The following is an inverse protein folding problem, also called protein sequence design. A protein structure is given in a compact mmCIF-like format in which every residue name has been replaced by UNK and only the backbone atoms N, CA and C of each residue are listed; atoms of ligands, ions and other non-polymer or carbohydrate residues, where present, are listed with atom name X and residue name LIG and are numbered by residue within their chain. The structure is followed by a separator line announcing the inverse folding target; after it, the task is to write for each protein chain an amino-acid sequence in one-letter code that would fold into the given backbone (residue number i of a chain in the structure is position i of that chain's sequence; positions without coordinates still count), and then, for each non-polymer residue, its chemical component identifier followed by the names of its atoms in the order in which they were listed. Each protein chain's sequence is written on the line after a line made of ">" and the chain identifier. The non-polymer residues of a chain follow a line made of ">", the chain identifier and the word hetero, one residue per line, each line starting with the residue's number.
data_IF_026321700924
#
_entry.id   IF_026321700924
#
_cell.length_a   1.000
_cell.length_b   1.000
_cell.length_c   1.000
_cell.angle_alpha   90.00
_cell.angle_beta   90.00
_cell.angle_gamma   90.00
#
_symmetry.space_group_name_H-M   'P 1'
#
loop_
_entity.id
_entity.type
_entity.pdbx_description
1 polymer ?
#
# COMPACT_ATOMS: atom_id res chain seq x y z
N UNK A 1 9.02 25.18 53.56
CA UNK A 1 8.68 26.46 54.88
C UNK A 1 7.98 27.85 54.25
N UNK A 2 6.23 28.31 53.99
CA UNK A 2 5.35 28.06 55.45
C UNK A 2 4.14 28.25 54.28
N UNK A 3 3.35 27.41 55.11
CA UNK A 3 1.92 27.77 54.93
C UNK A 3 1.55 28.02 56.49
N UNK A 4 0.59 29.34 57.24
CA UNK A 4 -1.13 28.61 57.77
C UNK A 4 -1.65 30.18 56.90
N UNK A 5 -3.30 30.05 56.87
CA UNK A 5 -3.80 29.59 57.24
C UNK A 5 -4.91 30.44 58.11
N UNK A 6 -6.19 30.45 58.61
CA UNK A 6 -7.05 31.41 57.86
C UNK A 6 -7.78 32.34 58.74
N UNK A 7 -9.23 32.72 58.10
CA UNK A 7 -10.90 33.26 59.22
C UNK A 7 -11.33 33.83 58.69
N UNK A 8 -12.33 32.94 58.89
CA UNK A 8 -13.99 33.04 58.45
C UNK A 8 -15.24 34.29 59.38
N UNK A 9 -16.39 34.31 60.29
CA UNK A 9 -17.12 34.15 59.31
C UNK A 9 -18.09 35.65 59.48
N UNK A 10 -19.67 36.00 58.92
CA UNK A 10 -20.84 36.51 59.54
C UNK A 10 -20.68 37.91 59.90
N UNK A 11 -22.24 38.01 60.16
CA UNK A 11 -23.80 37.63 59.63
C UNK A 11 -24.75 38.61 59.55
N UNK A 12 -25.83 38.37 59.20
CA UNK A 12 -27.02 38.59 59.26
C UNK A 12 -27.93 39.62 58.28
N UNK A 13 -29.27 38.90 57.98
CA UNK A 13 -30.45 39.53 57.53
C UNK A 13 -31.22 40.62 57.34
N UNK A 14 -32.43 40.83 57.33
CA UNK A 14 -32.86 40.56 56.25
C UNK A 14 -34.26 41.74 56.02
N UNK A 15 -35.06 41.60 54.86
CA UNK A 15 -36.17 42.58 54.94
C UNK A 15 -36.28 43.34 53.80
N UNK A 16 -38.33 43.57 53.86
CA UNK A 16 -38.70 43.31 52.44
C UNK A 16 -39.63 44.41 51.17
N UNK A 17 -39.77 44.24 50.48
CA UNK A 17 -40.11 44.78 48.78
C UNK A 17 -41.02 44.30 48.18
N UNK A 18 -42.19 44.49 48.41
CA UNK A 18 -43.29 44.30 47.33
C UNK A 18 -43.73 43.95 46.00
N UNK A 19 -44.43 43.76 45.59
CA UNK A 19 -44.95 43.64 43.88
C UNK A 19 -46.03 44.51 43.93
N UNK A 20 -46.51 44.66 42.54
CA UNK A 20 -46.30 43.80 41.18
C UNK A 20 -46.78 44.64 40.28
N UNK A 21 -46.95 44.25 38.82
CA UNK A 21 -46.83 45.22 37.91
C UNK A 21 -46.32 45.27 36.26
N UNK A 22 -46.42 44.85 35.67
CA UNK A 22 -47.35 44.39 34.26
C UNK A 22 -47.33 44.67 33.20
N UNK A 23 -47.83 43.38 32.38
CA UNK A 23 -47.65 43.97 30.58
C UNK A 23 -46.59 43.59 29.96
N UNK A 24 -46.61 42.66 29.36
CA UNK A 24 -46.84 42.10 27.91
C UNK A 24 -45.40 42.39 26.75
N UNK A 25 -45.02 41.10 26.35
CA UNK A 25 -44.74 40.64 24.77
C UNK A 25 -44.27 39.45 24.93
N UNK A 26 -44.28 38.89 23.77
CA UNK A 26 -44.61 37.48 23.63
C UNK A 26 -43.73 36.17 23.66
N UNK A 27 -44.01 35.39 24.05
CA UNK A 27 -43.66 33.66 23.17
C UNK A 27 -41.77 34.03 23.13
N UNK A 28 -40.91 33.94 24.18
CA UNK A 28 -39.58 33.01 23.85
C UNK A 28 -39.50 31.70 24.04
N UNK A 29 -39.93 30.75 23.04
CA UNK A 29 -40.34 29.46 22.89
C UNK A 29 -38.11 28.92 22.96
N UNK A 30 -37.94 28.72 24.35
CA UNK A 30 -36.22 27.61 24.27
C UNK A 30 -36.13 27.28 23.07
N UNK A 31 -35.10 27.20 22.12
CA UNK A 31 -34.61 26.55 20.91
C UNK A 31 -34.20 25.65 21.66
N UNK A 32 -34.68 24.08 21.53
CA UNK A 32 -34.31 22.67 22.21
C UNK A 32 -33.02 23.07 21.49
N UNK A 33 -31.96 22.17 22.18
CA UNK A 33 -30.55 21.99 21.90
C UNK A 33 -31.28 20.81 20.46
N UNK A 34 -30.93 20.98 19.57
CA UNK A 34 -30.72 20.08 18.19
C UNK A 34 -30.10 19.10 18.71
N UNK A 35 -30.55 17.77 19.18
CA UNK A 35 -29.83 16.32 19.30
C UNK A 35 -29.97 16.51 18.03
N UNK A 36 -28.11 15.62 17.64
CA UNK A 36 -27.65 15.31 16.23
C UNK A 36 -28.51 14.18 16.03
N UNK A 37 -29.44 14.36 15.15
CA UNK A 37 -30.23 13.06 14.38
C UNK A 37 -29.03 11.64 14.25
N UNK A 38 -29.68 10.08 14.65
CA UNK A 38 -28.69 9.29 14.34
C UNK A 38 -28.74 8.82 12.80
N UNK A 39 -28.81 9.96 12.00
CA UNK A 39 -29.22 9.45 10.47
C UNK A 39 -27.50 9.99 9.93
N UNK A 40 -26.41 10.54 10.46
CA UNK A 40 -25.50 10.98 9.91
C UNK A 40 -24.11 9.91 9.69
N UNK A 41 -24.45 8.27 9.69
CA UNK A 41 -23.97 7.63 9.85
C UNK A 41 -24.40 6.69 8.44
N UNK A 42 -24.41 7.29 7.62
CA UNK A 42 -24.61 7.25 6.47
C UNK A 42 -23.91 7.84 4.84
N UNK A 43 -22.71 8.28 5.50
CA UNK A 43 -22.10 8.56 3.87
C UNK A 43 -22.22 7.02 3.09
N UNK A 44 -22.06 7.26 1.79
CA UNK A 44 -22.10 6.15 1.17
C UNK A 44 -20.67 6.12 0.75
N UNK A 45 -19.95 5.10 1.61
CA UNK A 45 -19.16 5.02 1.35
C UNK A 45 -18.09 5.66 -0.03
N UNK A 46 -16.61 5.83 -0.62
CA UNK A 46 -16.87 6.52 -1.78
C UNK A 46 -17.29 5.57 -2.80
N UNK A 47 -17.64 5.77 -3.73
CA UNK A 47 -17.95 4.92 -4.81
C UNK A 47 -17.23 4.17 -5.14
N UNK A 48 -17.06 3.06 -5.50
CA UNK A 48 -16.17 2.31 -6.50
C UNK A 48 -15.76 2.93 -7.64
N UNK A 49 -16.50 4.44 -8.36
CA UNK A 49 -15.66 5.04 -8.94
C UNK A 49 -14.74 6.31 -8.30
N UNK A 50 -15.10 6.54 -7.16
CA UNK A 50 -13.90 7.56 -6.29
C UNK A 50 -12.42 6.41 -6.25
N UNK A 51 -12.93 5.25 -5.55
CA UNK A 51 -11.56 4.71 -5.26
C UNK A 51 -10.81 4.72 -6.65
N UNK A 52 -11.83 4.10 -7.81
CA UNK A 52 -10.73 4.03 -9.28
C UNK A 52 -9.84 5.63 -9.46
N UNK A 53 -10.66 6.65 -9.20
CA UNK A 53 -10.30 7.92 -9.34
C UNK A 53 -8.89 8.57 -8.92
N UNK A 54 -9.03 7.89 -7.41
CA UNK A 54 -7.70 7.80 -6.50
C UNK A 54 -6.58 7.28 -6.82
N UNK A 55 -6.58 5.60 -7.50
CA UNK A 55 -5.54 5.22 -8.42
C UNK A 55 -5.23 6.18 -9.04
N UNK A 56 -5.80 6.55 -9.88
CA UNK A 56 -5.78 6.93 -11.18
C UNK A 56 -4.94 8.47 -11.55
N UNK A 57 -5.29 8.89 -9.73
CA UNK A 57 -4.90 9.98 -9.39
C UNK A 57 -3.35 9.75 -8.33
N UNK A 58 -2.54 8.80 -8.06
CA UNK A 58 -1.77 7.89 -7.38
C UNK A 58 -1.98 8.09 -6.09
N UNK A 59 -2.99 8.50 -5.39
CA UNK A 59 -2.90 8.44 -4.08
C UNK A 59 -3.38 7.27 -3.48
N UNK A 60 -2.69 6.15 -3.58
CA UNK A 60 -2.41 4.70 -3.27
C UNK A 60 -2.76 4.45 -1.82
N UNK A 61 -2.59 5.21 -0.83
CA UNK A 61 -2.86 4.87 0.78
C UNK A 61 -4.73 5.09 0.97
N UNK A 62 -4.69 6.11 0.47
CA UNK A 62 -6.79 6.50 0.53
C UNK A 62 -7.08 5.65 -0.19
N UNK A 63 -6.82 5.02 -1.44
CA UNK A 63 -7.46 3.96 -2.34
C UNK A 63 -7.57 2.26 -1.56
N UNK A 64 -6.33 2.41 -1.15
CA UNK A 64 -6.21 0.94 -0.07
C UNK A 64 -6.98 0.87 0.61
N UNK A 65 -6.59 1.67 1.70
CA UNK A 65 -8.36 2.66 2.88
C UNK A 65 -9.15 1.89 2.52
N UNK A 66 -9.89 2.56 1.23
CA UNK A 66 -11.21 2.08 0.88
C UNK A 66 -11.62 0.80 0.68
N UNK A 67 -10.54 0.32 -0.29
CA UNK A 67 -10.65 -0.98 -0.40
C UNK A 67 -10.96 -1.74 0.20
N UNK A 68 -9.77 -1.71 1.67
CA UNK A 68 -10.12 -2.63 2.95
C UNK A 68 -11.15 -2.18 3.70
N UNK A 69 -11.96 -0.96 3.54
CA UNK A 69 -13.07 -0.83 4.27
C UNK A 69 -14.22 -1.70 3.68
N UNK A 70 -13.95 -1.81 2.06
CA UNK A 70 -15.36 -2.44 1.19
C UNK A 70 -14.99 -3.88 1.76
N UNK A 71 -13.65 -4.63 1.89
CA UNK A 71 -13.74 -5.63 2.03
C UNK A 71 -14.42 -5.90 3.33
N UNK A 72 -14.07 -5.10 4.51
CA UNK A 72 -14.85 -5.65 5.89
C UNK A 72 -16.17 -5.59 5.66
N UNK A 73 -16.90 -5.16 5.09
CA UNK A 73 -18.57 -4.77 4.71
C UNK A 73 -18.98 -5.66 3.98
N UNK A 74 -18.19 -6.54 3.15
CA UNK A 74 -18.10 -7.29 1.65
C UNK A 74 -18.06 -8.65 3.29
N UNK A 75 -17.37 -8.90 4.25
CA UNK A 75 -17.36 -9.82 5.10
C UNK A 75 -18.65 -9.89 6.01
N UNK A 76 -18.97 -8.79 6.18
CA UNK A 76 -20.21 -8.60 7.37
C UNK A 76 -21.27 -8.84 6.78
N UNK A 77 -21.44 -8.97 5.44
CA UNK A 77 -22.40 -8.97 4.80
C UNK A 77 -23.11 -10.45 4.34
N UNK A 78 -22.35 -11.38 5.00
CA UNK A 78 -21.93 -12.50 4.97
C UNK A 78 -23.80 -13.19 4.63
N UNK A 79 -23.04 -14.49 4.05
CA UNK A 79 -24.17 -15.27 2.98
C UNK A 79 -25.56 -15.48 4.26
N UNK A 80 -26.78 -14.85 2.55
CA UNK A 80 -27.81 -14.84 3.70
C UNK A 80 -28.23 -15.82 3.77
N UNK A 81 -29.20 -15.82 5.42
CA UNK A 81 -29.64 -17.08 6.26
C UNK A 81 -31.09 -16.85 5.48
N UNK A 82 -31.18 -17.35 4.49
CA UNK A 82 -32.67 -17.81 3.98
C UNK A 82 -33.41 -16.89 2.91
N UNK A 83 -32.14 -15.98 2.02
CA UNK A 83 -33.13 -15.26 1.16
C UNK A 83 -32.22 -15.23 0.00
N UNK A 84 -32.81 -16.80 -0.84
CA UNK A 84 -32.16 -17.07 -2.01
C UNK A 84 -32.71 -16.15 -3.00
N UNK A 85 -31.74 -15.19 -3.38
CA UNK A 85 -32.09 -14.90 -5.44
C UNK A 85 -31.12 -13.89 -5.62
N UNK A 86 -31.49 -12.29 -4.84
CA UNK A 86 -30.56 -11.07 -4.85
C UNK A 86 -29.75 -10.75 -4.39
N UNK A 87 -29.37 -10.67 -2.34
CA UNK A 87 -28.48 -10.35 -1.79
C UNK A 87 -27.18 -11.21 -2.36
N UNK A 88 -27.96 -12.43 -2.51
CA UNK A 88 -26.17 -13.66 -2.92
C UNK A 88 -25.28 -12.60 -3.94
N UNK A 89 -26.42 -12.31 -5.42
CA UNK A 89 -25.84 -11.84 -6.89
C UNK A 89 -24.81 -10.70 -6.49
N UNK A 90 -26.00 -9.53 -5.57
CA UNK A 90 -25.05 -8.48 -4.99
C UNK A 90 -23.62 -8.60 -4.28
N UNK A 91 -23.60 -9.13 -3.69
CA UNK A 91 -22.34 -9.87 -2.74
C UNK A 91 -21.40 -10.37 -3.91
N UNK A 92 -21.77 -11.29 -4.71
CA UNK A 92 -20.71 -11.87 -5.56
C UNK A 92 -20.33 -10.65 -6.70
N UNK A 93 -20.84 -10.02 -7.00
CA UNK A 93 -20.46 -8.34 -8.05
C UNK A 93 -19.73 -7.63 -6.81
N UNK A 94 -20.10 -7.02 -5.50
CA UNK A 94 -19.46 -6.34 -4.94
C UNK A 94 -17.97 -6.96 -4.74
N UNK A 95 -18.01 -8.06 -4.41
CA UNK A 95 -16.75 -9.24 -4.48
C UNK A 95 -15.75 -9.00 -5.59
N UNK A 96 -16.32 -9.19 -6.91
CA UNK A 96 -15.67 -8.87 -7.60
C UNK A 96 -15.01 -7.30 -8.27
N UNK A 97 -16.07 -6.34 -8.27
CA UNK A 97 -15.47 -5.15 -8.07
C UNK A 97 -14.31 -4.64 -6.78
N UNK A 98 -14.48 -5.49 -5.73
CA UNK A 98 -13.11 -5.44 -4.81
C UNK A 98 -12.07 -5.85 -5.39
N UNK A 99 -12.24 -6.96 -6.06
CA UNK A 99 -11.13 -7.76 -6.82
C UNK A 99 -10.24 -6.99 -7.83
N UNK A 100 -11.24 -6.65 -8.66
CA UNK A 100 -11.04 -5.95 -9.91
C UNK A 100 -10.33 -3.98 -9.02
N UNK A 101 -10.82 -3.07 -8.43
CA UNK A 101 -10.35 -2.45 -7.51
C UNK A 101 -9.15 -2.34 -6.86
N UNK A 102 -8.75 -4.09 -6.51
CA UNK A 102 -7.44 -4.14 -5.95
C UNK A 102 -5.84 -4.78 -7.09
N UNK A 103 -6.61 -5.43 -8.16
CA UNK A 103 -5.69 -5.69 -9.34
C UNK A 103 -5.56 -4.05 -9.92
N UNK A 104 -6.28 -3.28 -9.72
CA UNK A 104 -5.58 -1.77 -10.50
C UNK A 104 -4.77 -0.76 -9.42
N UNK A 105 -5.18 -1.31 -8.44
CA UNK A 105 -3.88 -0.21 -7.29
C UNK A 105 -2.36 -1.30 -7.26
N UNK A 106 -2.62 -2.47 -7.37
CA UNK A 106 -1.23 -3.45 -7.65
C UNK A 106 -0.76 -3.29 -9.07
N UNK A 107 -1.33 -2.78 -10.38
CA UNK A 107 -0.76 -2.38 -11.18
C UNK A 107 -0.41 -1.35 -11.59
N UNK A 108 -1.06 0.11 -10.62
CA UNK A 108 -0.10 1.16 -10.14
C UNK A 108 1.03 1.00 -9.25
N UNK A 109 0.81 0.26 -8.45
CA UNK A 109 2.09 0.00 -7.29
C UNK A 109 3.01 -0.96 -8.11
N UNK A 110 3.00 -1.34 -8.80
CA UNK A 110 3.91 -2.12 -9.65
C UNK A 110 4.44 -1.28 -10.95
N UNK A 111 3.83 -0.44 -11.26
CA UNK A 111 4.10 0.49 -12.54
C UNK A 111 4.92 1.66 -11.67
N UNK A 112 4.64 1.97 -10.55
CA UNK A 112 5.87 2.74 -9.71
C UNK A 112 6.87 2.60 -9.45
N UNK A 113 6.74 1.21 -9.04
CA UNK A 113 7.67 0.41 -8.44
C UNK A 113 9.20 0.00 -10.24
N UNK A 114 8.47 -0.02 -10.98
CA UNK A 114 9.12 -0.20 -12.24
C UNK A 114 9.79 1.25 -12.75
N UNK A 115 9.15 2.01 -12.65
CA UNK A 115 9.59 3.70 -13.27
C UNK A 115 10.61 4.37 -12.07
N UNK A 116 10.26 3.48 -10.66
CA UNK A 116 11.55 3.96 -9.66
C UNK A 116 12.53 3.30 -10.16
N UNK A 117 12.68 1.94 -10.57
CA UNK A 117 13.69 0.85 -10.63
C UNK A 117 14.28 2.02 -11.84
N UNK A 118 14.01 2.12 -12.90
CA UNK A 118 14.03 3.10 -14.35
C UNK A 118 14.79 4.19 -14.07
N UNK A 119 14.20 5.08 -13.24
CA UNK A 119 14.74 6.55 -12.31
C UNK A 119 16.23 6.25 -12.23
N UNK A 120 17.40 6.98 -12.95
CA UNK A 120 18.53 7.35 -12.76
C UNK A 120 18.92 8.26 -11.26
N UNK A 121 17.81 8.37 -10.23
CA UNK A 121 17.75 9.73 -9.31
C UNK A 121 16.21 9.39 -8.23
N UNK A 122 15.97 9.96 -7.03
CA UNK A 122 15.22 9.88 -5.88
C UNK A 122 13.78 9.94 -6.51
N UNK A 123 13.19 8.61 -5.87
CA UNK A 123 12.11 8.52 -6.78
C UNK A 123 10.88 8.84 -5.20
N UNK A 124 10.34 10.07 -4.95
CA UNK A 124 9.78 10.13 -3.66
C UNK A 124 9.10 9.37 -3.21
N UNK A 125 7.98 9.01 -4.98
CA UNK A 125 6.87 8.27 -4.41
C UNK A 125 6.93 6.82 -4.27
N UNK A 126 8.47 6.07 -3.94
CA UNK A 126 8.74 5.03 -3.34
C UNK A 126 8.65 4.74 -2.14
N UNK A 127 8.71 5.79 -1.42
CA UNK A 127 8.11 5.75 0.11
C UNK A 127 6.17 5.28 0.75
N UNK A 128 6.05 5.90 -0.73
CA UNK A 128 4.46 5.88 -0.47
C UNK A 128 3.82 4.60 -1.10
N UNK A 129 4.70 3.41 -2.13
CA UNK A 129 4.65 2.13 -1.86
C UNK A 129 5.57 1.36 -0.92
N UNK A 130 6.12 1.89 -0.09
CA UNK A 130 6.58 1.14 1.09
C UNK A 130 5.55 1.10 2.32
N UNK A 131 4.79 2.34 2.07
CA UNK A 131 3.57 2.24 3.25
C UNK A 131 2.39 1.83 2.71
N UNK A 132 2.30 1.75 1.56
CA UNK A 132 0.61 0.58 1.06
C UNK A 132 1.20 -0.57 1.63
N UNK A 133 2.73 -1.30 0.96
CA UNK A 133 2.87 -2.30 1.72
C UNK A 133 2.79 -2.82 3.34
N UNK A 134 2.72 -1.91 4.30
CA UNK A 134 3.32 -1.88 5.34
C UNK A 134 1.78 -1.77 5.86
N UNK A 135 0.63 -0.89 4.98
CA UNK A 135 -0.65 -1.04 5.53
C UNK A 135 -1.55 -2.33 5.19
N UNK A 136 -1.17 -2.79 3.91
CA UNK A 136 -1.61 -3.90 3.76
C UNK A 136 -1.13 -5.39 4.59
N UNK A 137 0.01 -5.49 5.20
CA UNK A 137 0.67 -6.16 5.80
C UNK A 137 0.35 -6.07 7.24
N UNK A 138 -0.03 -5.07 7.87
CA UNK A 138 -0.55 -4.87 9.12
C UNK A 138 -2.24 -5.21 9.13
N UNK A 139 -2.81 -5.09 7.70
CA UNK A 139 -4.10 -5.29 7.54
C UNK A 139 -4.31 -6.95 7.69
N UNK A 140 -3.73 -7.13 6.97
CA UNK A 140 -3.08 -9.13 6.77
C UNK A 140 -2.88 -9.48 8.53
N UNK A 141 -2.10 -9.08 9.30
CA UNK A 141 -1.78 -9.45 10.79
C UNK A 141 -3.06 -8.87 11.27
N UNK A 142 -3.86 -8.11 11.13
CA UNK A 142 -5.17 -8.03 12.14
C UNK A 142 -6.16 -8.95 11.65
N UNK A 143 -5.87 -9.33 10.53
CA UNK A 143 -7.30 -10.52 9.88
C UNK A 143 -7.57 -11.91 10.67
N UNK A 144 -6.24 -12.30 11.28
CA UNK A 144 -7.18 -13.68 12.02
C UNK A 144 -7.54 -13.30 13.54
N UNK A 145 -7.40 -11.83 14.03
CA UNK A 145 -7.58 -11.61 15.12
C UNK A 145 -9.40 -11.16 14.73
N UNK A 146 -9.64 -10.45 14.15
CA UNK A 146 -11.18 -9.85 13.49
C UNK A 146 -12.06 -11.20 13.06
N UNK A 147 -11.34 -12.35 12.88
CA UNK A 147 -12.24 -13.09 12.42
C UNK A 147 -12.62 -14.53 13.62
N UNK A 148 -11.89 -14.43 14.64
CA UNK A 148 -12.52 -15.19 15.82
C UNK A 148 -12.69 -16.41 15.54
N UNK A 149 -11.45 -16.68 14.93
CA UNK A 149 -11.10 -18.68 14.58
C UNK A 149 -11.82 -19.17 13.96
N UNK A 150 -12.86 -19.01 13.08
CA UNK A 150 -12.82 -19.78 11.91
C UNK A 150 -12.19 -19.47 10.44
N UNK A 151 -11.66 -19.96 10.00
CA UNK A 151 -9.93 -19.58 8.73
C UNK A 151 -11.24 -19.37 7.62
N UNK A 152 -10.30 -18.78 6.93
CA UNK A 152 -10.10 -18.35 5.70
C UNK A 152 -10.92 -16.97 5.52
N UNK A 153 -10.72 -16.30 4.07
CA UNK A 153 -9.11 -15.55 3.49
C UNK A 153 -9.20 -14.13 3.88
N UNK A 154 -7.87 -14.20 4.08
CA UNK A 154 -6.92 -13.15 4.09
C UNK A 154 -5.12 -13.50 4.32
N UNK A 155 -4.21 -13.69 3.37
CA UNK A 155 -3.20 -12.95 3.21
C UNK A 155 -2.68 -12.64 2.16
N UNK A 156 -2.56 -11.85 2.05
CA UNK A 156 -2.41 -10.91 0.86
C UNK A 156 -0.38 -10.99 0.13
N UNK A 157 0.18 -11.05 1.65
CA UNK A 157 1.11 -11.06 1.87
C UNK A 157 1.61 -10.00 0.50
N UNK A 158 1.65 -8.63 0.47
CA UNK A 158 1.80 -7.89 -0.46
C UNK A 158 3.54 -7.86 -0.50
N UNK A 159 4.30 -7.92 0.44
CA UNK A 159 5.62 -8.14 0.41
C UNK A 159 6.31 -9.06 0.10
N UNK A 160 5.70 -10.57 -0.13
CA UNK A 160 5.71 -11.73 -1.17
C UNK A 160 5.83 -11.05 -2.47
N UNK A 161 4.70 -10.45 -3.05
CA UNK A 161 4.55 -10.31 -4.40
C UNK A 161 5.41 -9.26 -4.33
N UNK A 162 5.58 -7.88 -3.81
CA UNK A 162 6.44 -7.04 -4.30
C UNK A 162 8.38 -7.85 -4.48
N UNK A 163 8.51 -9.04 -4.12
CA UNK A 163 10.11 -9.28 -4.01
C UNK A 163 9.62 -10.03 -5.50
N UNK A 164 9.03 -10.90 -5.83
CA UNK A 164 8.49 -11.57 -7.03
C UNK A 164 8.29 -10.05 -8.54
N UNK A 165 7.40 -8.94 -7.83
CA UNK A 165 7.49 -8.05 -8.72
C UNK A 165 9.00 -7.89 -9.72
N UNK A 166 9.46 -7.38 -7.99
CA UNK A 166 11.12 -6.79 -8.28
C UNK A 166 12.07 -7.63 -9.26
N UNK A 167 11.36 -8.88 -9.17
CA UNK A 167 12.58 -9.72 -10.01
C UNK A 167 11.72 -10.00 -11.39
N UNK A 168 10.58 -9.92 -11.74
CA UNK A 168 10.00 -9.10 -12.84
C UNK A 168 10.22 -8.13 -13.78
N UNK A 169 10.74 -7.15 -12.91
CA UNK A 169 10.84 -5.85 -13.26
C UNK A 169 12.83 -5.95 -13.41
N UNK A 170 13.25 -6.41 -12.76
CA UNK A 170 14.74 -6.57 -13.03
C UNK A 170 14.98 -7.58 -14.55
N UNK A 171 14.04 -8.33 -14.53
CA UNK A 171 14.50 -9.45 -15.40
C UNK A 171 14.17 -8.73 -16.88
N UNK A 172 12.75 -8.18 -17.14
CA UNK A 172 12.56 -6.99 -18.38
C UNK A 172 13.54 -5.86 -18.18
N UNK A 173 14.33 -5.35 -17.48
CA UNK A 173 15.84 -4.31 -17.63
C UNK A 173 16.62 -5.41 -18.38
N UNK A 174 16.81 -6.54 -17.30
CA UNK A 174 18.00 -6.85 -18.22
C UNK A 174 17.52 -7.50 -19.57
N UNK A 175 16.27 -7.87 -19.99
CA UNK A 175 16.24 -8.34 -21.31
C UNK A 175 15.83 -7.18 -22.21
N UNK A 176 15.98 -5.96 -21.83
CA UNK A 176 16.13 -5.23 -22.44
C UNK A 176 17.79 -4.74 -22.91
N UNK A 177 18.35 -4.98 -21.64
CA UNK A 177 19.88 -4.38 -21.95
C UNK A 177 20.38 -5.36 -22.85
N UNK A 178 19.73 -6.92 -23.17
CA UNK A 178 20.56 -8.00 -23.42
C UNK A 178 20.23 -7.76 -24.90
N UNK A 179 18.82 -7.49 -25.62
CA UNK A 179 18.34 -7.51 -27.14
C UNK A 179 18.85 -6.03 -27.34
N UNK A 180 19.41 -5.42 -27.15
CA UNK A 180 20.45 -4.18 -27.73
C UNK A 180 21.73 -4.57 -27.99
N UNK A 181 21.53 -5.91 -28.01
CA UNK A 181 23.35 -6.51 -28.35
C UNK A 181 23.14 -7.37 -29.67
N UNK A 182 23.49 -6.88 -31.00
CA UNK A 182 23.88 -7.47 -32.15
C UNK A 182 25.06 -7.70 -32.10
N UNK A 183 25.36 -8.12 -31.38
CA UNK A 183 27.06 -7.96 -31.61
C UNK A 183 27.97 -9.26 -30.30
N UNK A 184 29.14 -9.34 -30.47
CA UNK A 184 30.04 -10.59 -29.69
C UNK A 184 29.32 -10.73 -28.96
N UNK A 185 29.52 -12.17 -28.23
CA UNK A 185 29.32 -12.33 -26.68
C UNK A 185 29.86 -11.53 -25.71
N UNK A 186 31.25 -11.92 -25.60
CA UNK A 186 32.05 -11.05 -25.42
C UNK A 186 31.27 -9.58 -24.42
N UNK A 187 31.36 -8.90 -25.61
CA UNK A 187 30.80 -7.37 -25.72
C UNK A 187 29.02 -7.46 -24.99
N UNK A 188 28.74 -8.62 -25.40
CA UNK A 188 26.83 -8.70 -24.92
C UNK A 188 26.93 -9.21 -23.07
N UNK A 189 27.65 -9.63 -22.34
CA UNK A 189 28.32 -10.27 -21.00
C UNK A 189 28.76 -8.94 -20.72
N UNK A 190 29.89 -8.10 -20.95
CA UNK A 190 30.30 -6.55 -20.65
C UNK A 190 29.13 -5.51 -20.40
N UNK A 191 28.66 -5.18 -21.36
CA UNK A 191 26.99 -4.73 -21.32
C UNK A 191 26.55 -4.94 -20.17
N UNK A 192 25.65 -6.44 -20.03
CA UNK A 192 25.14 -6.76 -18.86
C UNK A 192 25.21 -6.73 -17.34
N UNK A 193 26.65 -6.80 -17.34
CA UNK A 193 27.50 -6.67 -16.04
C UNK A 193 27.46 -5.11 -15.37
N UNK A 194 28.11 -4.42 -16.69
CA UNK A 194 28.10 -2.56 -16.69
C UNK A 194 26.63 -2.29 -15.85
N UNK A 195 25.67 -2.61 -16.86
CA UNK A 195 23.59 -2.33 -16.49
C UNK A 195 23.94 -2.68 -15.22
N UNK A 196 23.78 -3.96 -14.78
CA UNK A 196 23.93 -5.00 -13.31
C UNK A 196 24.70 -3.44 -12.42
N UNK A 197 26.22 -3.53 -12.73
CA UNK A 197 26.67 -2.50 -11.68
C UNK A 197 26.29 -1.18 -11.72
N UNK A 198 25.89 -0.48 -12.34
CA UNK A 198 25.15 1.02 -12.42
C UNK A 198 23.69 0.83 -11.46
N UNK A 199 22.88 -0.23 -11.88
CA UNK A 199 21.69 -0.29 -11.15
C UNK A 199 21.86 -0.84 -9.68
N UNK A 200 22.70 -1.40 -9.44
CA UNK A 200 22.59 -1.86 -8.04
C UNK A 200 23.55 -0.51 -7.25
N UNK A 201 24.54 0.48 -8.03
CA UNK A 201 24.87 1.23 -7.78
C UNK A 201 24.03 2.11 -7.49
N UNK A 202 22.58 2.20 -8.45
CA UNK A 202 21.97 3.41 -8.07
C UNK A 202 20.83 2.72 -7.09
N UNK A 203 20.15 1.87 -6.87
CA UNK A 203 19.57 1.46 -6.29
C UNK A 203 19.60 1.14 -4.81
N UNK A 204 21.40 1.04 -4.18
CA UNK A 204 22.04 1.51 -3.11
C UNK A 204 22.25 2.87 -2.95
N UNK A 205 21.97 3.72 -3.77
CA UNK A 205 22.12 5.33 -3.69
C UNK A 205 20.85 5.91 -3.49
N UNK A 206 20.06 5.58 -4.41
CA UNK A 206 18.78 6.21 -4.62
C UNK A 206 17.08 5.54 -4.18
N UNK A 207 17.42 3.84 -3.91
CA UNK A 207 15.87 3.15 -3.58
C UNK A 207 16.17 2.63 -2.11
N UNK A 208 17.58 2.62 -1.65
CA UNK A 208 17.45 1.88 -0.48
C UNK A 208 16.98 2.60 0.70
N UNK A 209 17.16 4.07 1.14
CA UNK A 209 16.88 5.31 1.58
C UNK A 209 15.35 5.51 2.35
N UNK A 210 14.02 4.69 1.39
CA UNK A 210 13.04 4.88 1.31
C UNK A 210 11.96 3.39 1.97
N UNK A 211 12.94 2.35 1.77
CA UNK A 211 12.84 1.19 2.25
C UNK A 211 13.44 0.76 4.16
N UNK A 212 12.62 0.50 4.90
CA UNK A 212 12.71 0.06 6.13
C UNK A 212 13.91 -1.14 6.55
N UNK A 213 14.79 -1.31 7.43
CA UNK A 213 15.63 -1.87 7.29
C UNK A 213 15.30 -3.47 7.05
N UNK A 214 14.02 -3.89 7.67
CA UNK A 214 13.56 -5.06 7.37
C UNK A 214 13.63 -5.83 6.33
N UNK A 215 12.94 -5.03 4.91
CA UNK A 215 12.92 -5.64 3.65
C UNK A 215 14.39 -5.81 3.41
N UNK A 216 15.46 -5.35 3.56
CA UNK A 216 16.19 -6.48 3.17
C UNK A 216 16.32 -6.00 1.43
N UNK A 217 16.42 -4.34 1.54
CA UNK A 217 16.14 -4.74 0.29
C UNK A 217 17.18 -5.03 -0.82
N UNK A 218 18.04 -4.17 -0.95
CA UNK A 218 19.36 -4.88 -1.36
C UNK A 218 19.57 -6.39 -1.98
N UNK A 219 19.41 -6.84 -0.56
CA UNK A 219 19.75 -8.29 -1.07
C UNK A 219 18.57 -8.73 -1.91
N UNK A 220 17.11 -8.42 -1.88
CA UNK A 220 16.34 -8.84 -2.57
C UNK A 220 16.63 -8.48 -3.68
N UNK A 221 17.25 -7.50 -4.21
CA UNK A 221 17.33 -6.48 -5.37
C UNK A 221 18.95 -7.38 -6.16
N UNK A 222 19.59 -7.51 -5.31
CA UNK A 222 20.59 -8.37 -5.34
C UNK A 222 20.50 -9.93 -5.99
N UNK A 223 19.85 -10.34 -5.51
CA UNK A 223 19.24 -11.65 -5.70
C UNK A 223 18.41 -11.79 -6.85
N UNK A 224 17.51 -11.01 -7.21
CA UNK A 224 17.47 -11.10 -8.54
C UNK A 224 17.85 -10.54 -9.97
N UNK A 225 18.67 -9.51 -9.16
CA UNK A 225 20.06 -9.71 -10.70
C UNK A 225 20.81 -10.63 -10.78
N UNK A 226 21.05 -11.40 -9.76
CA UNK A 226 21.95 -12.33 -10.30
C UNK A 226 21.05 -13.37 -10.49
N UNK A 227 19.83 -13.71 -10.06
CA UNK A 227 18.77 -14.78 -10.68
C UNK A 227 18.58 -14.50 -12.21
N UNK A 228 18.52 -13.28 -12.65
CA UNK A 228 18.07 -12.64 -13.89
C UNK A 228 19.00 -13.54 -14.82
N UNK A 229 20.44 -12.74 -14.54
CA UNK A 229 21.76 -12.86 -15.42
C UNK A 229 22.21 -14.02 -15.22
N UNK A 230 21.53 -14.91 -14.21
CA UNK A 230 21.84 -16.76 -14.63
C UNK A 230 20.94 -16.96 -15.37
N UNK A 231 19.59 -16.74 -15.54
CA UNK A 231 18.96 -17.09 -16.76
C UNK A 231 19.03 -16.60 -18.12
N UNK A 232 19.39 -15.44 -17.85
CA UNK A 232 20.07 -15.20 -19.36
C UNK A 232 21.61 -15.44 -19.69
N UNK A 233 22.42 -15.88 -18.72
CA UNK A 233 23.75 -16.41 -19.30
C UNK A 233 23.27 -18.29 -19.65
N UNK A 234 22.02 -18.69 -18.94
CA UNK A 234 21.38 -20.16 -19.04
C UNK A 234 21.31 -20.01 -20.60
N UNK A 235 20.47 -18.94 -20.80
CA UNK A 235 19.71 -19.42 -22.24
C UNK A 235 20.90 -19.14 -23.69
N UNK A 236 21.85 -17.93 -23.20
CA UNK A 236 22.65 -17.92 -23.89
C UNK A 236 23.87 -19.36 -24.38
N UNK A 237 23.96 -20.44 -23.19
CA UNK A 237 25.10 -21.34 -22.90
C UNK A 237 23.84 -22.28 -23.68
N UNK A 238 22.41 -22.40 -23.89
CA UNK A 238 21.79 -23.46 -24.67
C UNK A 238 21.83 -23.00 -26.29
N UNK A 239 22.44 -22.26 -26.75
CA UNK A 239 22.68 -21.71 -28.02
C UNK A 239 23.91 -22.77 -28.53
N UNK A 240 24.17 -22.56 -30.24
CA UNK A 240 25.15 -22.83 -30.96
C UNK A 240 25.80 -22.03 -30.72
N UNK A 241 27.10 -21.96 -30.04
CA UNK A 241 27.92 -21.04 -29.05
C UNK A 241 29.36 -21.46 -30.89
N UNK A 242 29.83 -20.63 -30.81
CA UNK A 242 31.74 -20.84 -31.44
C UNK A 242 32.62 -21.39 -29.91
N UNK A 243 33.40 -22.20 -30.99
CA UNK A 243 34.24 -22.27 -29.95
C UNK A 243 34.89 -20.82 -28.95
N UNK A 244 35.26 -20.08 -29.75
CA UNK A 244 35.70 -18.86 -29.34
C UNK A 244 35.09 -18.13 -28.21
N UNK A 245 33.59 -17.82 -28.27
CA UNK A 245 32.42 -17.96 -27.13
C UNK A 245 32.63 -18.87 -26.13
N UNK A 246 32.78 -20.01 -26.12
CA UNK A 246 32.77 -21.32 -25.08
C UNK A 246 34.22 -20.99 -24.47
N UNK A 247 35.27 -20.58 -24.55
CA UNK A 247 36.50 -20.29 -24.17
C UNK A 247 36.26 -19.11 -23.56
N UNK A 248 35.53 -18.38 -24.24
CA UNK A 248 35.16 -16.88 -23.83
C UNK A 248 34.23 -17.01 -22.08
N UNK A 249 33.46 -17.85 -22.44
CA UNK A 249 32.54 -18.23 -21.07
C UNK A 249 32.72 -18.84 -19.92
N UNK A 250 33.77 -19.52 -20.55
CA UNK A 250 34.60 -20.24 -19.48
C UNK A 250 35.66 -19.66 -18.79
N UNK A 251 36.24 -18.92 -19.28
CA UNK A 251 37.08 -18.12 -19.24
C UNK A 251 36.70 -17.22 -17.45
N UNK A 252 35.40 -15.96 -18.18
CA UNK A 252 34.58 -15.40 -17.77
C UNK A 252 34.19 -16.15 -16.02
N UNK A 253 33.58 -17.24 -16.53
CA UNK A 253 33.19 -17.81 -14.90
C UNK A 253 34.43 -18.26 -13.93
N UNK A 254 35.62 -18.51 -14.83
CA UNK A 254 36.46 -18.68 -14.05
C UNK A 254 37.35 -17.81 -13.64
N UNK A 255 37.36 -16.64 -13.90
CA UNK A 255 37.82 -15.45 -13.62
C UNK A 255 36.99 -14.11 -13.18
N UNK A 256 35.71 -13.98 -12.80
CA UNK A 256 34.77 -13.39 -12.31
C UNK A 256 34.05 -14.03 -11.28
#
# INVERSE_FOLDING_TARGET
>A
PALPVPLTPNPVSPSPGLSPSSAGAPHSRPAAPCQPSPADLSAPFPAVLEILNLIQQRDLLAADEHIIELEAECGREGPPSGEAGEGAKAGSRKAKDVALLYEALLQQLWAMLAEALAARGPYPSLELVVRVIEQEEAADRRWPEAQGGGGGPRPRALRRRWAEEVKRAVGERLGRCAEDSGGPLAGHVERLTRCLVEDLSAVRSHLLPAYPAEYQALGVYARSYHGGLAQLLGSIAQRHLSIAELYFLLDWHSNT
#
